data_IF_419496464582
#
_entry.id   IF_419496464582
#
_cell.length_a   1.000
_cell.length_b   1.000
_cell.length_c   1.000
_cell.angle_alpha   90.00
_cell.angle_beta   90.00
_cell.angle_gamma   90.00
#
_symmetry.space_group_name_H-M   'P 1'
#
loop_
_entity.id
_entity.type
_entity.pdbx_description
1 polymer ?
#
# COMPACT_ATOMS: atom_id res chain seq x y z
N UNK A 1 9.39 10.76 -7.94
CA UNK A 1 9.30 9.70 -8.46
C UNK A 1 9.70 8.56 -7.45
N UNK A 2 8.43 7.96 -7.08
CA UNK A 2 9.19 6.84 -5.75
C UNK A 2 9.89 5.91 -6.17
N UNK A 3 10.45 5.32 -5.18
CA UNK A 3 11.24 3.67 -5.30
C UNK A 3 10.36 2.97 -5.29
N UNK A 4 10.04 1.95 -5.75
CA UNK A 4 9.24 0.17 -5.85
C UNK A 4 9.58 0.14 -4.03
N UNK A 5 11.04 0.25 -3.41
CA UNK A 5 10.98 0.09 -2.05
C UNK A 5 10.50 0.36 -1.39
N UNK A 6 9.90 1.38 -0.91
CA UNK A 6 8.20 1.92 0.06
C UNK A 6 7.64 0.75 0.27
N UNK A 7 7.08 -0.16 -1.19
CA UNK A 7 6.05 -1.11 -0.92
C UNK A 7 6.88 -2.89 0.22
N UNK A 8 8.15 -2.70 0.50
CA UNK A 8 8.83 -3.68 0.62
C UNK A 8 8.25 -3.68 2.07
N UNK A 9 7.74 -5.21 2.59
CA UNK A 9 7.59 -5.45 4.23
C UNK A 9 9.05 -5.13 5.33
N UNK A 10 10.01 -5.13 4.42
CA UNK A 10 11.54 -4.87 4.93
C UNK A 10 11.34 -3.22 5.50
N UNK A 11 11.21 -2.70 4.66
CA UNK A 11 11.54 -1.00 4.48
C UNK A 11 10.53 -0.29 5.66
N UNK A 12 11.50 0.56 6.16
CA UNK A 12 11.01 1.67 7.44
C UNK A 12 10.42 2.34 6.91
N UNK A 13 10.09 3.58 6.15
CA UNK A 13 9.49 4.25 5.42
C UNK A 13 8.22 3.36 4.34
N UNK A 14 7.62 2.39 4.97
CA UNK A 14 6.93 1.93 3.96
C UNK A 14 5.57 2.84 3.80
N UNK A 15 5.12 2.56 2.47
CA UNK A 15 3.90 3.52 1.78
C UNK A 15 2.53 2.35 2.12
N UNK A 16 1.31 2.97 2.64
CA UNK A 16 0.37 1.43 2.56
C UNK A 16 -0.39 1.59 0.72
N UNK A 17 -0.74 0.66 0.41
CA UNK A 17 -1.30 0.52 -1.03
C UNK A 17 -2.90 0.17 -0.82
N UNK A 18 -3.56 1.10 -1.23
CA UNK A 18 -5.17 0.81 -1.32
C UNK A 18 -5.05 -0.51 -1.97
N UNK A 19 -5.73 -1.56 -2.52
CA UNK A 19 -6.06 -2.40 -3.60
C UNK A 19 -8.20 -2.51 -3.08
N UNK A 20 -8.41 -2.75 -4.06
CA UNK A 20 -10.30 -3.44 -4.66
C UNK A 20 -10.45 -4.63 -3.56
N UNK A 21 -11.16 -4.64 -2.18
CA UNK A 21 -11.81 -5.47 -1.74
C UNK A 21 -11.98 -6.64 -2.34
N UNK A 22 -12.56 -7.31 -3.73
CA UNK A 22 -12.66 -7.94 -4.80
C UNK A 22 -11.09 -9.16 -4.80
N UNK A 23 -10.10 -8.35 -4.95
CA UNK A 23 -8.66 -8.72 -5.02
C UNK A 23 -7.94 -9.35 -3.65
N UNK A 24 -8.87 -9.74 -2.34
CA UNK A 24 -8.11 -10.34 -1.42
C UNK A 24 -7.92 -11.48 -1.52
N UNK A 25 -8.42 -12.33 -1.79
CA UNK A 25 -8.62 -13.70 -2.13
C UNK A 25 -6.93 -14.02 -3.23
N UNK A 26 -6.82 -13.13 -3.90
CA UNK A 26 -6.09 -13.09 -4.97
C UNK A 26 -4.65 -13.06 -4.59
N UNK A 27 -5.15 -11.55 -3.58
CA UNK A 27 -3.49 -11.17 -3.17
C UNK A 27 -3.38 -11.68 -1.57
N UNK A 28 -3.83 -12.77 -1.46
CA UNK A 28 -3.44 -13.60 0.00
C UNK A 28 -2.08 -13.97 -0.01
N UNK A 29 -1.61 -13.87 1.34
CA UNK A 29 -0.22 -13.92 1.81
C UNK A 29 0.56 -15.54 1.08
N UNK A 30 -0.85 -16.41 2.08
CA UNK A 30 -0.60 -17.57 2.26
C UNK A 30 -0.74 -18.53 0.87
N UNK A 31 -1.28 -17.63 -0.63
CA UNK A 31 -1.16 -17.56 -1.88
C UNK A 31 -0.06 -16.84 -2.68
N UNK A 32 0.43 -15.78 -2.23
CA UNK A 32 1.39 -15.23 -3.24
C UNK A 32 2.67 -14.83 -2.44
N UNK A 33 2.42 -15.05 -1.11
CA UNK A 33 3.79 -14.81 -0.15
C UNK A 33 4.75 -13.42 -0.13
N UNK A 34 3.61 -12.43 -0.36
CA UNK A 34 3.74 -11.15 -0.94
C UNK A 34 3.53 -10.73 0.41
N UNK A 35 4.22 -9.86 1.00
CA UNK A 35 3.87 -9.08 2.03
C UNK A 35 4.20 -7.76 2.09
N UNK A 36 3.12 -7.02 1.80
CA UNK A 36 2.80 -5.59 1.43
C UNK A 36 1.94 -5.02 2.25
N UNK A 37 2.66 -3.65 2.69
CA UNK A 37 1.32 -2.97 3.60
C UNK A 37 0.13 -2.74 2.86
N UNK A 38 -0.87 -3.15 2.82
CA UNK A 38 -2.06 -2.87 2.14
C UNK A 38 -3.81 -3.13 3.11
N UNK A 39 -3.88 -2.13 2.07
CA UNK A 39 -5.68 -2.00 2.55
C UNK A 39 -6.06 -2.42 1.39
N UNK A 40 -7.69 -2.87 2.35
CA UNK A 40 -8.67 -3.16 1.05
C UNK A 40 -9.96 -2.28 1.62
N UNK A 41 -10.49 -1.55 0.64
CA UNK A 41 -11.47 -0.53 -0.13
C UNK A 41 -12.19 -1.51 -1.18
N UNK A 42 -13.25 -0.89 -1.06
CA UNK A 42 -14.50 -0.99 -2.06
C UNK A 42 -13.95 -0.42 -3.69
N UNK A 43 -13.99 -0.74 -4.55
CA UNK A 43 -13.46 -0.82 -5.65
C UNK A 43 -14.21 1.28 -6.40
N UNK A 44 -15.40 1.58 -6.30
CA UNK A 44 -15.81 2.47 -6.30
C UNK A 44 -14.95 4.02 -5.43
N UNK A 45 -14.71 3.17 -4.11
CA UNK A 45 -13.63 4.17 -3.55
C UNK A 45 -12.50 4.31 -3.74
N UNK A 46 -11.73 3.18 -4.08
CA UNK A 46 -10.75 3.04 -5.05
C UNK A 46 -10.14 3.82 -5.84
N UNK A 47 -11.09 3.72 -6.98
CA UNK A 47 -11.53 4.33 -8.34
C UNK A 47 -11.44 6.06 -8.21
N UNK A 48 -12.03 6.75 -7.33
CA UNK A 48 -12.25 7.88 -7.12
C UNK A 48 -10.82 8.13 -6.54
N UNK A 49 -10.02 7.48 -5.01
CA UNK A 49 -8.86 7.98 -4.53
C UNK A 49 -7.83 8.12 -5.68
N UNK A 50 -7.75 6.94 -6.75
CA UNK A 50 -6.58 6.89 -7.40
C UNK A 50 -6.20 8.02 -8.27
N UNK A 51 -7.47 9.16 -8.88
CA UNK A 51 -7.18 9.79 -9.80
C UNK A 51 -6.82 11.15 -9.03
N UNK A 52 -7.20 11.04 -7.70
CA UNK A 52 -7.36 12.53 -6.82
C UNK A 52 -6.55 12.41 -5.59
N UNK A 53 -5.25 11.41 -5.78
CA UNK A 53 -4.09 11.44 -4.90
C UNK A 53 -3.15 12.59 -5.17
N UNK A 54 -3.03 12.75 -3.91
CA UNK A 54 -1.64 13.88 -3.98
C UNK A 54 -0.42 13.29 -4.49
N UNK A 55 0.01 14.01 -5.16
CA UNK A 55 1.66 13.54 -5.90
C UNK A 55 2.94 14.84 -5.56
N UNK A 56 4.19 14.13 -5.76
CA UNK A 56 5.20 14.70 -5.37
C UNK A 56 5.35 14.85 -4.06
N UNK A 57 5.98 16.32 -3.90
CA UNK A 57 5.89 17.11 -1.82
C UNK A 57 5.12 16.45 -1.34
N UNK A 58 3.93 16.39 -1.86
CA UNK A 58 2.44 15.60 -0.66
C UNK A 58 2.81 14.53 0.21
N UNK A 59 4.20 13.51 -0.58
CA UNK A 59 4.41 12.29 0.20
C UNK A 59 5.19 12.43 1.29
N UNK A 60 5.02 11.97 2.70
CA UNK A 60 5.90 11.53 3.67
C UNK A 60 7.09 11.59 3.52
N UNK A 61 8.64 11.87 3.13
CA UNK A 61 9.83 11.54 3.25
C UNK A 61 10.42 11.07 4.16
N UNK A 62 10.08 11.65 5.20
CA UNK A 62 11.03 11.31 6.81
C UNK A 62 10.87 10.05 6.89
N UNK A 63 11.94 9.77 7.76
CA UNK A 63 11.94 8.23 8.48
C UNK A 63 11.07 7.86 9.26
N UNK A 64 10.09 6.88 9.05
CA UNK A 64 9.34 6.37 10.03
C UNK A 64 9.41 5.38 10.44
N UNK A 65 8.83 4.54 11.64
CA UNK A 65 9.02 3.34 12.26
C UNK A 65 8.08 2.38 10.89
N UNK A 66 7.91 1.49 11.24
CA UNK A 66 7.51 0.41 10.09
C UNK A 66 6.27 -0.03 10.71
N UNK A 67 4.90 -0.04 9.70
CA UNK A 67 3.51 -0.07 9.67
C UNK A 67 3.97 -1.73 10.68
N UNK A 68 2.71 -1.66 11.97
CA UNK A 68 2.64 -2.92 12.21
C UNK A 68 1.69 -3.30 11.76
N UNK A 69 1.08 -5.01 12.10
CA UNK A 69 -0.42 -5.90 11.96
C UNK A 69 -0.91 -5.41 10.54
N UNK A 70 -0.23 -5.23 9.48
CA UNK A 70 -0.73 -5.12 8.22
C UNK A 70 -0.59 -5.92 7.35
N UNK A 71 0.22 -7.04 7.36
CA UNK A 71 0.45 -8.58 7.24
C UNK A 71 -0.25 -9.44 7.22
#
# INVERSE_FOLDING_TARGET
MLAMIHFASWYRNQMDVEFADGLKEQLDVARTGLEAAATFVPEDQLLRHYLNRPYGNAYNFNQADKIEGVF
#
